data_IF_466189913833
#
_entry.id   IF_466189913833
#
_cell.length_a   1.000
_cell.length_b   1.000
_cell.length_c   1.000
_cell.angle_alpha   90.00
_cell.angle_beta   90.00
_cell.angle_gamma   90.00
#
_symmetry.space_group_name_H-M   'P 1'
#
loop_
_entity.id
_entity.type
_entity.pdbx_description
1 polymer ?
#
# COMPACT_ATOMS: atom_id res chain seq x y z
N UNK A 1 12.46 37.05 -49.69
CA UNK A 1 13.05 36.37 -48.40
C UNK A 1 11.23 35.96 -47.55
N UNK A 2 10.87 35.97 -47.96
CA UNK A 2 9.30 35.65 -47.18
C UNK A 2 9.40 33.87 -47.09
N UNK A 3 9.49 33.26 -48.45
CA UNK A 3 9.29 31.85 -48.50
C UNK A 3 10.59 30.78 -47.91
N UNK A 4 11.55 31.58 -47.74
CA UNK A 4 12.72 30.95 -47.61
C UNK A 4 12.59 30.34 -46.01
N UNK A 5 12.34 31.05 -44.98
CA UNK A 5 11.64 30.79 -43.52
C UNK A 5 10.35 30.08 -43.02
N UNK A 6 9.84 29.61 -43.92
CA UNK A 6 8.15 28.96 -43.84
C UNK A 6 8.67 27.44 -43.77
N UNK A 7 9.50 26.93 -44.45
CA UNK A 7 9.55 25.68 -44.35
C UNK A 7 10.32 24.69 -43.39
N UNK A 8 11.58 25.87 -42.30
CA UNK A 8 12.25 25.00 -41.25
C UNK A 8 10.80 25.40 -40.22
N UNK A 9 10.30 26.84 -40.20
CA UNK A 9 8.88 26.83 -39.61
C UNK A 9 8.11 25.72 -39.25
N UNK A 10 7.40 25.37 -40.63
CA UNK A 10 6.23 24.43 -41.04
C UNK A 10 6.75 22.98 -40.48
N UNK A 11 8.26 22.44 -40.66
CA UNK A 11 8.65 21.63 -39.87
C UNK A 11 9.13 21.56 -38.36
N UNK A 12 8.88 22.14 -37.86
CA UNK A 12 9.06 22.97 -36.40
C UNK A 12 8.00 22.46 -35.35
N UNK A 13 7.13 23.32 -36.44
CA UNK A 13 5.43 23.08 -36.13
C UNK A 13 5.16 22.11 -35.80
N UNK A 14 5.33 21.20 -37.05
CA UNK A 14 5.19 19.38 -36.89
C UNK A 14 5.59 18.58 -36.14
N UNK A 15 7.13 19.10 -35.74
CA UNK A 15 7.70 18.11 -34.86
C UNK A 15 6.64 18.47 -33.31
N UNK A 16 6.60 19.64 -32.71
CA UNK A 16 6.08 20.33 -32.19
C UNK A 16 4.65 19.60 -31.33
N UNK A 17 3.69 19.20 -32.53
CA UNK A 17 2.45 18.79 -32.27
C UNK A 17 2.87 17.20 -32.58
N UNK A 18 3.81 16.84 -33.17
CA UNK A 18 4.37 15.26 -32.64
C UNK A 18 4.90 15.25 -31.51
N UNK A 19 5.67 16.08 -30.62
CA UNK A 19 6.29 15.71 -29.52
C UNK A 19 5.10 15.71 -28.48
N UNK A 20 4.12 16.96 -28.53
CA UNK A 20 2.74 17.34 -27.59
C UNK A 20 1.74 15.88 -27.24
N UNK A 21 1.43 14.98 -28.71
CA UNK A 21 1.05 13.84 -28.82
C UNK A 21 1.41 12.95 -28.11
N UNK A 22 3.02 12.64 -28.38
CA UNK A 22 3.61 11.55 -27.75
C UNK A 22 3.32 11.78 -26.20
N UNK A 23 3.99 12.97 -25.91
CA UNK A 23 3.89 13.26 -24.64
C UNK A 23 2.31 12.97 -23.70
N UNK A 24 1.16 13.66 -24.46
CA UNK A 24 0.12 13.17 -23.72
C UNK A 24 -0.31 11.79 -23.85
N UNK A 25 -0.15 10.98 -24.63
CA UNK A 25 0.00 9.45 -24.68
C UNK A 25 0.68 9.05 -23.53
N UNK A 26 1.84 9.54 -23.36
CA UNK A 26 2.84 8.73 -22.45
C UNK A 26 2.05 9.14 -20.88
N UNK A 27 1.83 10.58 -20.96
CA UNK A 27 0.67 10.65 -19.52
C UNK A 27 -0.31 9.82 -19.30
N UNK A 28 -0.86 9.40 -20.12
CA UNK A 28 -2.47 8.95 -20.03
C UNK A 28 -2.07 7.62 -19.86
N UNK A 29 -1.24 6.79 -20.39
CA UNK A 29 -0.92 5.93 -20.26
C UNK A 29 -0.02 5.69 -18.71
N UNK A 30 0.68 6.53 -18.65
CA UNK A 30 1.33 6.74 -17.02
C UNK A 30 0.12 6.65 -15.78
N UNK A 31 -0.34 7.43 -16.02
CA UNK A 31 -1.99 7.32 -15.20
C UNK A 31 -2.42 6.23 -15.08
N UNK A 32 -2.50 5.32 -15.81
CA UNK A 32 -3.33 4.72 -16.10
C UNK A 32 -2.76 3.41 -14.82
N UNK A 33 -1.32 3.31 -15.54
CA UNK A 33 -0.49 2.38 -14.72
C UNK A 33 -0.26 2.82 -13.16
N UNK A 34 -0.21 3.58 -12.98
CA UNK A 34 0.22 4.42 -11.39
C UNK A 34 -1.19 4.03 -10.49
N UNK A 35 -2.21 4.21 -11.36
CA UNK A 35 -3.58 4.02 -10.61
C UNK A 35 -3.61 2.35 -10.53
N UNK A 36 -3.31 1.60 -11.45
CA UNK A 36 -3.59 0.11 -11.28
C UNK A 36 -2.29 -0.44 -10.41
N UNK A 37 -1.69 -0.10 -10.21
CA UNK A 37 -0.13 -0.31 -9.06
C UNK A 37 -1.17 -0.11 -7.81
N UNK A 38 -1.10 1.50 -7.53
CA UNK A 38 -1.74 1.49 -6.50
C UNK A 38 -3.26 0.50 -6.17
N UNK A 39 -4.11 0.04 -7.00
CA UNK A 39 -5.30 -0.65 -6.82
C UNK A 39 -4.63 -1.66 -6.52
N UNK A 40 -3.60 -2.74 -6.96
CA UNK A 40 -2.90 -3.81 -6.71
C UNK A 40 -2.27 -3.92 -5.44
N UNK A 41 -1.85 -2.55 -4.91
CA UNK A 41 -1.15 -2.17 -3.56
C UNK A 41 -1.97 -2.38 -2.72
N UNK A 42 -3.37 -1.85 -2.70
CA UNK A 42 -4.72 -1.85 -1.98
C UNK A 42 -4.80 -3.22 -2.09
N UNK A 43 -5.22 -3.43 -2.58
CA UNK A 43 -5.92 -5.18 -2.82
C UNK A 43 -5.06 -6.18 -1.93
N UNK A 44 -3.81 -5.85 -2.57
CA UNK A 44 -2.92 -6.42 -1.28
C UNK A 44 -2.87 -6.70 0.37
N UNK A 45 -3.07 -5.18 0.48
CA UNK A 45 -3.01 -4.73 2.28
C UNK A 45 -4.15 -5.14 2.36
N UNK A 46 -5.20 -4.74 1.72
CA UNK A 46 -6.58 -5.64 2.70
C UNK A 46 -6.58 -6.87 2.27
N UNK A 47 -5.79 -7.97 1.92
CA UNK A 47 -5.38 -9.32 1.96
C UNK A 47 -4.99 -9.34 3.70
N UNK A 48 -3.47 -9.11 3.24
CA UNK A 48 -2.60 -9.18 4.21
C UNK A 48 -3.33 -8.98 5.97
N UNK A 49 -4.21 -7.65 5.73
CA UNK A 49 -4.80 -7.12 7.23
C UNK A 49 -5.69 -8.29 7.67
N UNK A 50 -6.96 -8.91 6.34
CA UNK A 50 -7.40 -10.22 6.51
C UNK A 50 -6.59 -10.91 7.21
N UNK A 51 -5.89 -11.70 7.04
CA UNK A 51 -4.87 -12.34 6.90
C UNK A 51 -4.46 -12.36 8.63
N UNK A 52 -3.86 -11.28 9.07
CA UNK A 52 -3.66 -11.18 10.45
C UNK A 52 -4.73 -10.93 11.27
N UNK A 53 -5.67 -10.93 10.90
CA UNK A 53 -7.24 -10.61 11.85
C UNK A 53 -7.74 -12.77 11.98
N UNK A 54 -7.15 -13.13 10.72
CA UNK A 54 -7.38 -14.85 10.99
C UNK A 54 -6.23 -15.59 12.03
N UNK A 55 -5.07 -14.92 11.49
CA UNK A 55 -4.29 -15.29 12.68
C UNK A 55 -4.21 -14.98 14.21
N UNK A 56 -5.35 -13.66 14.34
CA UNK A 56 -5.36 -13.39 15.96
C UNK A 56 -6.43 -14.40 16.11
N UNK A 57 -7.40 -14.98 15.52
CA UNK A 57 -8.47 -15.75 15.95
C UNK A 57 -7.84 -17.27 16.32
N UNK A 58 -6.44 -17.48 15.59
CA UNK A 58 -6.45 -18.89 15.32
C UNK A 58 -5.54 -19.09 16.57
N UNK A 59 -4.62 -17.85 16.66
CA UNK A 59 -4.00 -17.91 17.94
C UNK A 59 -4.78 -17.75 19.63
N UNK A 60 -5.95 -16.88 19.64
CA UNK A 60 -6.87 -17.40 20.55
C UNK A 60 -7.38 -18.56 20.68
N UNK A 61 -8.22 -19.38 19.29
CA UNK A 61 -8.30 -20.78 19.64
C UNK A 61 -7.11 -21.72 20.13
N UNK A 62 -5.88 -21.86 19.43
CA UNK A 62 -4.80 -22.29 20.18
C UNK A 62 -4.93 -22.16 21.87
N UNK A 63 -5.07 -21.16 22.15
CA UNK A 63 -4.68 -20.81 23.79
C UNK A 63 -5.61 -21.34 24.62
N UNK A 64 -6.53 -21.07 23.92
CA UNK A 64 -7.85 -21.99 24.78
C UNK A 64 -7.98 -23.42 24.53
N UNK A 65 -7.52 -24.08 23.41
CA UNK A 65 -7.31 -25.53 23.77
C UNK A 65 -6.32 -25.79 24.60
N UNK A 66 -5.42 -24.76 24.65
CA UNK A 66 -3.95 -25.41 25.50
C UNK A 66 -4.59 -25.00 27.39
N UNK A 67 -5.39 -23.84 27.17
CA UNK A 67 -5.70 -24.08 28.83
C UNK A 67 -6.61 -24.90 29.04
N UNK A 68 -7.81 -25.45 28.29
CA UNK A 68 -8.78 -26.60 28.64
C UNK A 68 -7.92 -27.86 28.75
N UNK A 69 -6.80 -28.10 28.30
CA UNK A 69 -5.97 -29.35 28.43
C UNK A 69 -5.46 -29.51 29.38
N UNK A 70 -4.71 -27.72 30.36
CA UNK A 70 -3.84 -27.94 31.46
C UNK A 70 -5.53 -27.64 32.17
N UNK A 71 -5.83 -27.79 32.31
CA UNK A 71 -7.31 -27.46 33.45
C UNK A 71 -7.63 -28.91 33.63
N UNK A 72 -7.89 -29.64 32.25
CA UNK A 72 -8.17 -31.29 32.95
C UNK A 72 -6.82 -32.28 33.45
N UNK A 73 -5.76 -31.55 33.79
CA UNK A 73 -4.44 -32.02 34.05
C UNK A 73 -4.67 -31.58 36.16
N UNK A 74 -5.33 -30.17 36.07
CA UNK A 74 -5.09 -29.45 37.54
C UNK A 74 -5.82 -30.70 38.72
N UNK A 75 -4.56 -30.73 39.65
CA UNK A 75 -4.72 -31.21 40.89
C UNK A 75 -5.37 -30.46 41.85
N UNK A 76 -5.61 -29.42 41.68
CA UNK A 76 -6.42 -28.55 42.59
C UNK A 76 -6.91 -27.54 42.08
N UNK A 77 -7.89 -26.69 43.06
CA UNK A 77 -8.50 -25.42 42.85
C UNK A 77 -7.86 -23.91 42.22
N UNK A 78 -6.41 -24.36 43.42
CA UNK A 78 -5.12 -23.14 43.22
C UNK A 78 -4.65 -23.84 41.73
N UNK A 79 -4.23 -24.59 41.27
CA UNK A 79 -3.68 -24.69 40.14
C UNK A 79 -4.51 -24.74 38.81
N UNK A 80 -6.22 -24.65 39.20
CA UNK A 80 -7.10 -24.28 37.93
C UNK A 80 -6.82 -22.61 38.17
N UNK A 81 -6.92 -21.98 39.21
CA UNK A 81 -6.87 -20.93 39.10
C UNK A 81 -5.61 -19.81 38.31
N UNK A 82 -4.35 -20.39 38.43
CA UNK A 82 -3.09 -19.99 38.12
C UNK A 82 -2.98 -20.17 36.46
N UNK A 83 -3.86 -21.40 36.26
CA UNK A 83 -4.31 -21.87 34.26
C UNK A 83 -4.69 -20.87 34.05
N UNK A 84 -6.23 -20.53 34.67
CA UNK A 84 -7.00 -19.25 34.04
C UNK A 84 -6.06 -17.67 34.07
N UNK A 85 -5.70 -17.64 34.86
CA UNK A 85 -4.82 -16.60 35.21
C UNK A 85 -3.68 -16.23 34.26
N UNK A 86 -3.10 -17.22 33.98
CA UNK A 86 -2.18 -17.35 33.17
C UNK A 86 -2.68 -16.97 31.39
N UNK A 87 -3.56 -18.00 31.16
CA UNK A 87 -4.46 -17.58 29.89
C UNK A 87 -4.91 -15.98 29.64
N UNK A 88 -5.58 -15.50 30.77
CA UNK A 88 -6.42 -14.34 30.59
C UNK A 88 -4.74 -13.50 30.14
N UNK A 89 -3.77 -13.81 31.21
CA UNK A 89 -2.49 -12.75 30.82
C UNK A 89 -2.19 -12.84 29.30
N UNK A 90 -1.82 -14.17 28.60
CA UNK A 90 -1.37 -14.43 26.75
C UNK A 90 -2.06 -13.45 26.69
N UNK A 91 -3.64 -14.36 26.34
CA UNK A 91 -4.54 -13.32 25.70
C UNK A 91 -4.38 -11.95 25.46
N UNK A 92 -4.59 -11.15 26.86
CA UNK A 92 -4.20 -10.00 26.42
C UNK A 92 -3.19 -9.42 25.79
N UNK A 93 -1.98 -9.64 26.25
CA UNK A 93 -0.45 -9.96 25.74
C UNK A 93 -0.48 -10.32 24.10
N UNK A 94 -1.37 -11.21 23.20
CA UNK A 94 -1.66 -11.24 21.84
C UNK A 94 -2.34 -10.18 21.85
N UNK A 95 -3.44 -10.13 22.16
CA UNK A 95 -4.05 -9.44 21.39
C UNK A 95 -3.87 -7.79 21.38
N UNK A 96 -3.35 -7.29 22.42
CA UNK A 96 -2.57 -5.98 22.26
C UNK A 96 -1.13 -5.96 21.09
N UNK A 97 -0.72 -7.60 20.88
CA UNK A 97 0.52 -7.08 19.91
C UNK A 97 0.04 -7.18 18.77
N UNK A 98 -0.84 -8.09 18.60
CA UNK A 98 -2.02 -7.92 17.10
C UNK A 98 -2.92 -6.87 16.73
N UNK A 99 -2.96 -6.32 17.67
CA UNK A 99 -3.95 -5.27 17.28
C UNK A 99 -3.09 -3.90 17.07
N UNK A 100 -1.86 -3.70 17.29
CA UNK A 100 -0.63 -3.01 17.13
C UNK A 100 -0.10 -3.46 15.75
N UNK A 101 0.26 -4.59 15.20
CA UNK A 101 0.24 -4.78 14.06
C UNK A 101 -0.33 -4.57 13.24
N UNK A 102 -1.53 -5.14 13.28
CA UNK A 102 -3.18 -4.60 12.67
C UNK A 102 -3.11 -3.04 12.39
N UNK A 103 -3.13 -2.34 13.50
CA UNK A 103 -2.75 -0.84 12.89
C UNK A 103 -1.78 -0.37 12.01
N UNK A 104 -0.72 -0.97 12.34
CA UNK A 104 0.36 -0.50 11.58
C UNK A 104 0.39 -1.07 9.98
N UNK A 105 -0.20 -1.87 10.16
CA UNK A 105 -0.72 -2.63 8.53
C UNK A 105 -1.23 -1.61 7.46
N UNK A 106 -2.62 -1.29 8.42
CA UNK A 106 -3.16 -0.42 8.25
C UNK A 106 -3.05 0.93 7.42
N UNK A 107 -2.10 1.80 8.74
CA UNK A 107 -1.28 2.72 8.44
C UNK A 107 -0.21 2.65 7.13
N UNK A 108 0.00 1.26 6.87
CA UNK A 108 1.57 1.16 5.99
C UNK A 108 0.42 1.31 4.75
N UNK A 109 -0.59 0.48 4.36
CA UNK A 109 -1.51 0.53 3.38
C UNK A 109 -1.80 1.69 3.11
N UNK A 110 -2.05 2.59 3.73
CA UNK A 110 -2.47 4.06 3.04
C UNK A 110 -0.88 5.01 2.16
N UNK A 111 -0.10 4.61 3.22
CA UNK A 111 1.24 5.25 2.57
C UNK A 111 1.57 4.92 1.39
N UNK A 112 1.61 2.80 1.23
CA UNK A 112 1.69 2.49 -0.22
C UNK A 112 1.64 2.84 -1.17
N UNK A 113 -0.02 2.44 -0.86
CA UNK A 113 -1.04 2.62 -1.82
C UNK A 113 -0.78 3.95 -2.77
N UNK A 114 -0.60 5.02 -2.17
CA UNK A 114 -0.38 6.09 -2.21
C UNK A 114 0.31 6.74 -3.21
N UNK A 115 2.10 5.94 -2.84
CA UNK A 115 3.00 6.53 -4.01
C UNK A 115 2.59 6.43 -5.23
N UNK A 116 2.38 5.40 -5.54
CA UNK A 116 2.50 5.25 -7.36
C UNK A 116 1.98 6.83 -7.85
N UNK A 117 0.62 7.16 -7.51
CA UNK A 117 -0.18 8.65 -7.38
C UNK A 117 0.87 9.65 -7.25
N UNK A 118 1.76 9.98 -5.99
CA UNK A 118 2.51 10.72 -6.02
C UNK A 118 3.51 10.48 -6.63
N UNK A 119 4.08 9.68 -7.02
CA UNK A 119 5.32 9.75 -8.03
C UNK A 119 5.29 10.08 -9.20
N UNK A 120 3.56 9.49 -9.89
CA UNK A 120 3.18 10.04 -11.28
C UNK A 120 2.64 11.49 -11.32
N UNK A 121 2.30 12.24 -10.05
CA UNK A 121 1.85 13.41 -10.14
C UNK A 121 3.43 14.49 -10.47
N UNK A 122 4.33 13.96 -9.83
CA UNK A 122 6.03 14.50 -9.73
C UNK A 122 6.53 14.37 -11.13
N UNK A 123 6.32 12.97 -11.59
CA UNK A 123 6.96 13.12 -13.15
C UNK A 123 6.02 13.80 -13.96
N UNK A 124 4.72 14.19 -13.81
CA UNK A 124 4.00 14.62 -14.72
C UNK A 124 4.12 16.46 -14.76
N UNK A 125 4.46 16.61 -13.65
CA UNK A 125 4.77 18.03 -13.36
C UNK A 125 5.82 18.40 -14.08
N UNK A 126 6.63 17.35 -14.00
CA UNK A 126 8.66 17.79 -14.88
C UNK A 126 8.33 17.56 -15.88
N UNK A 127 7.76 16.97 -16.65
CA UNK A 127 7.28 16.66 -18.02
C UNK A 127 6.65 18.15 -18.45
N UNK A 128 5.57 18.69 -17.53
CA UNK A 128 5.22 19.86 -18.95
C UNK A 128 5.58 21.48 -17.33
N UNK A 129 6.86 21.18 -17.32
CA UNK A 129 7.75 22.68 -16.62
C UNK A 129 8.50 22.65 -18.29
N UNK A 130 8.57 24.18 -18.94
CA UNK A 130 8.94 24.43 -20.26
C UNK A 130 10.80 24.25 -19.90
N UNK A 131 11.22 23.14 -21.03
CA UNK A 131 12.89 23.64 -21.24
C UNK A 131 12.82 25.12 -21.44
N UNK A 132 13.96 25.43 -20.82
CA UNK A 132 14.31 26.41 -20.04
C UNK A 132 14.38 27.59 -21.77
N UNK A 133 14.05 28.72 -21.33
CA UNK A 133 13.92 29.71 -23.01
C UNK A 133 15.28 29.97 -23.29
N UNK A 134 16.05 29.58 -23.44
CA UNK A 134 17.61 30.35 -23.45
C UNK A 134 16.85 31.19 -24.20
N UNK A 135 17.03 31.87 -24.46
CA UNK A 135 17.13 33.60 -25.67
C UNK A 135 18.46 34.79 -24.84
#
# INVERSE_FOLDING_TARGET
MFMQNRMPQANDMMASISKAAATASELNRNNLDAATRSAQLWTAGLQDIGQRYLAMYQGMAEGFVTASKAMTSAKSPQEAATIQTSYFKAAREQMTGQATQIGEATAKLFKHASVPLAEQASAASAMMVPVKRTA
#
